data_IF_146664927280
#
_entry.id   IF_146664927280
#
_cell.length_a   1.000
_cell.length_b   1.000
_cell.length_c   1.000
_cell.angle_alpha   90.00
_cell.angle_beta   90.00
_cell.angle_gamma   90.00
#
_symmetry.space_group_name_H-M   'P 1'
#
loop_
_entity.id
_entity.type
_entity.pdbx_description
1 polymer ?
#
# COMPACT_ATOMS: atom_id res chain seq x y z
N UNK A 1 11.33 -2.74 -27.14
CA UNK A 1 11.46 -4.07 -26.14
C UNK A 1 10.12 -4.30 -25.83
N UNK A 2 9.63 -5.99 -25.57
CA UNK A 2 8.59 -6.29 -25.31
C UNK A 2 8.90 -6.55 -23.56
N UNK A 3 8.18 -5.13 -22.48
CA UNK A 3 8.28 -5.77 -21.30
C UNK A 3 6.87 -6.16 -20.79
N UNK A 4 7.18 -7.25 -19.68
CA UNK A 4 5.64 -7.36 -19.31
C UNK A 4 5.46 -6.66 -17.96
N UNK A 5 3.98 -6.40 -17.75
CA UNK A 5 3.62 -5.59 -17.13
C UNK A 5 2.59 -5.93 -16.62
N UNK A 6 2.31 -5.85 -15.22
CA UNK A 6 0.75 -6.39 -14.74
C UNK A 6 -0.46 -5.33 -15.04
N UNK A 7 -1.57 -5.99 -15.29
CA UNK A 7 -2.50 -5.47 -15.35
C UNK A 7 -3.80 -5.66 -14.71
N UNK A 8 -4.25 -4.72 -14.56
CA UNK A 8 -5.56 -4.45 -13.42
C UNK A 8 -7.06 -3.79 -13.71
N UNK A 9 -7.89 -4.91 -13.69
CA UNK A 9 -9.00 -4.87 -14.32
C UNK A 9 -9.89 -4.37 -13.41
N UNK A 10 -10.92 -3.40 -13.99
CA UNK A 10 -12.19 -2.70 -12.45
C UNK A 10 -13.07 -1.70 -12.64
N UNK A 11 -14.62 -1.30 -12.36
CA UNK A 11 -14.85 -0.59 -12.34
C UNK A 11 -14.21 1.17 -12.11
N UNK A 12 -13.46 1.22 -10.99
CA UNK A 12 -12.88 2.44 -10.49
C UNK A 12 -11.47 2.40 -10.27
N UNK A 13 -10.49 2.23 -11.30
CA UNK A 13 -9.40 2.39 -11.17
C UNK A 13 -8.64 3.72 -11.54
N UNK A 14 -9.72 4.52 -12.21
CA UNK A 14 -8.96 5.62 -11.87
C UNK A 14 -8.78 7.01 -10.97
N UNK A 15 -9.51 6.82 -9.63
CA UNK A 15 -8.71 7.12 -8.23
C UNK A 15 -7.22 6.66 -7.89
N UNK A 16 -6.86 5.37 -8.35
CA UNK A 16 -5.90 4.98 -7.79
C UNK A 16 -4.59 5.47 -8.85
N UNK A 17 -5.31 5.59 -10.10
CA UNK A 17 -4.51 5.84 -11.38
C UNK A 17 -3.51 7.29 -11.06
N UNK A 18 -4.76 8.15 -10.31
CA UNK A 18 -4.19 9.68 -10.23
C UNK A 18 -3.49 9.60 -8.87
N UNK A 19 -3.70 8.63 -8.04
CA UNK A 19 -2.78 8.67 -6.80
C UNK A 19 -1.10 8.06 -7.38
N UNK A 20 -1.46 7.29 -8.05
CA UNK A 20 0.02 6.71 -8.81
C UNK A 20 0.71 7.72 -9.23
N UNK A 21 0.04 8.42 -10.16
CA UNK A 21 0.47 9.08 -10.79
C UNK A 21 1.06 10.63 -10.34
N UNK A 22 0.52 10.98 -9.06
CA UNK A 22 1.38 12.02 -8.23
C UNK A 22 2.45 11.45 -7.64
N UNK A 23 2.49 10.05 -7.00
CA UNK A 23 3.40 9.44 -6.83
C UNK A 23 4.99 8.86 -7.57
N UNK A 24 4.32 9.43 -8.97
CA UNK A 24 5.21 8.24 -9.73
C UNK A 24 6.97 8.28 -9.82
N UNK A 25 7.27 9.94 -8.75
CA UNK A 25 8.70 9.82 -8.44
C UNK A 25 9.25 9.17 -7.24
N UNK A 26 8.24 8.32 -6.89
CA UNK A 26 8.93 7.75 -5.77
C UNK A 26 8.82 6.27 -6.48
N UNK A 27 10.54 5.69 -6.21
CA UNK A 27 10.81 4.19 -6.19
C UNK A 27 10.06 3.44 -5.38
N UNK A 28 8.88 3.57 -4.09
CA UNK A 28 8.27 2.42 -3.69
C UNK A 28 6.99 2.31 -3.76
N UNK A 29 7.26 2.38 -5.01
CA UNK A 29 5.47 2.61 -5.42
C UNK A 29 5.63 1.82 -6.91
N UNK A 30 4.23 1.08 -7.49
CA UNK A 30 4.67 0.76 -8.74
C UNK A 30 4.24 2.14 -9.51
N UNK A 31 4.94 2.23 -11.20
CA UNK A 31 4.90 2.95 -12.16
C UNK A 31 3.45 2.83 -12.77
N UNK A 32 2.48 3.90 -13.14
CA UNK A 32 1.67 3.41 -13.75
C UNK A 32 1.57 4.03 -15.18
N UNK A 33 1.65 2.43 -16.14
CA UNK A 33 2.20 2.82 -17.25
C UNK A 33 1.59 2.99 -18.75
N UNK A 34 0.14 2.36 -18.03
CA UNK A 34 -0.79 3.42 -18.75
C UNK A 34 -2.13 3.00 -18.51
N UNK A 35 -3.26 3.86 -18.59
CA UNK A 35 -4.71 4.00 -18.45
C UNK A 35 -5.80 3.84 -19.24
N UNK A 36 -6.39 3.21 -19.36
CA UNK A 36 -7.95 3.46 -20.78
C UNK A 36 -8.66 2.84 -20.34
N UNK A 37 -9.63 3.33 -20.51
CA UNK A 37 -11.19 3.74 -19.91
C UNK A 37 -12.20 2.99 -20.81
N UNK A 38 -13.26 1.68 -20.77
CA UNK A 38 -14.04 1.40 -21.66
C UNK A 38 -15.32 1.47 -21.29
N UNK A 39 -16.00 0.87 -22.27
CA UNK A 39 -17.57 1.89 -21.36
C UNK A 39 -18.17 0.53 -20.67
N UNK A 40 -17.41 -0.15 -20.07
CA UNK A 40 -17.42 -1.15 -18.86
C UNK A 40 -16.85 -1.25 -17.92
N UNK A 41 -14.85 -1.43 -18.24
CA UNK A 41 -14.25 -1.32 -16.87
C UNK A 41 -12.96 -0.33 -17.49
N UNK A 42 -12.66 -0.10 -16.41
CA UNK A 42 -11.13 0.34 -16.25
C UNK A 42 -9.49 -0.42 -16.54
N UNK A 43 -9.17 -0.40 -17.64
CA UNK A 43 -7.81 -0.97 -17.79
C UNK A 43 -6.42 -0.20 -17.11
N UNK A 44 -5.98 -0.64 -16.00
CA UNK A 44 -4.65 0.34 -15.38
C UNK A 44 -3.55 -0.90 -15.68
N UNK A 45 -2.43 -0.49 -16.50
CA UNK A 45 -1.18 -1.11 -16.67
C UNK A 45 -0.02 -0.45 -15.46
N UNK A 46 0.58 -1.49 -14.91
CA UNK A 46 1.47 -1.25 -14.16
C UNK A 46 2.71 -2.14 -14.01
N UNK A 47 3.61 -1.42 -13.52
CA UNK A 47 5.01 -2.53 -13.37
C UNK A 47 4.53 -4.05 -12.87
N UNK A 48 5.21 -4.74 -13.71
CA UNK A 48 5.01 -6.22 -13.19
C UNK A 48 5.98 -6.59 -11.98
N UNK A 49 5.42 -7.05 -10.83
CA UNK A 49 6.28 -6.94 -9.60
C UNK A 49 6.39 -8.55 -9.25
N UNK A 50 7.12 -8.64 -8.21
CA UNK A 50 7.06 -10.21 -7.55
C UNK A 50 6.61 -10.59 -6.61
N UNK A 51 6.47 -11.57 -6.09
CA UNK A 51 5.34 -12.04 -4.86
C UNK A 51 5.44 -10.72 -3.58
N UNK A 52 4.30 -11.07 -3.03
CA UNK A 52 3.97 -10.29 -2.04
C UNK A 52 4.47 -11.16 -0.76
N UNK A 53 4.49 -9.76 0.86
CA UNK A 53 5.27 -10.34 1.78
C UNK A 53 4.29 -11.18 2.09
N UNK A 54 3.30 -11.17 2.01
CA UNK A 54 2.07 -12.57 2.77
C UNK A 54 2.26 -13.83 2.11
N UNK A 55 2.61 -13.57 1.03
CA UNK A 55 3.13 -15.19 0.06
C UNK A 55 4.21 -15.99 0.53
N UNK A 56 5.22 -14.88 0.73
CA UNK A 56 6.53 -14.77 1.10
C UNK A 56 6.79 -15.30 2.66
N UNK A 57 5.62 -15.01 3.48
CA UNK A 57 5.53 -15.00 4.49
C UNK A 57 5.08 -16.76 4.70
N UNK A 58 4.02 -17.16 4.05
CA UNK A 58 3.48 -18.13 3.74
C UNK A 58 4.15 -19.42 3.29
N UNK A 59 5.43 -19.00 2.79
CA UNK A 59 6.35 -19.91 2.24
C UNK A 59 7.78 -19.88 2.82
N UNK A 60 7.93 -19.25 3.64
CA UNK A 60 8.90 -18.99 5.01
C UNK A 60 7.46 -19.66 6.42
N UNK A 61 6.77 -21.00 6.37
CA UNK A 61 6.08 -21.67 7.17
C UNK A 61 5.49 -20.80 7.93
N UNK A 62 5.36 -19.35 7.89
CA UNK A 62 4.20 -18.41 8.59
C UNK A 62 4.96 -17.54 9.09
N UNK A 63 6.65 -17.41 10.11
CA UNK A 63 7.08 -16.83 11.21
C UNK A 63 8.63 -16.41 10.15
N UNK A 64 9.30 -15.32 10.35
CA UNK A 64 10.80 -15.31 9.89
C UNK A 64 11.49 -14.22 10.44
N UNK A 65 12.32 -14.87 10.76
CA UNK A 65 13.82 -14.21 11.69
C UNK A 65 13.76 -12.86 12.50
N UNK A 66 13.80 -12.36 13.28
CA UNK A 66 14.08 -10.84 13.74
C UNK A 66 14.63 -10.27 12.78
N UNK A 67 15.79 -10.37 12.44
CA UNK A 67 16.62 -9.59 11.55
C UNK A 67 15.82 -9.46 10.16
N UNK A 68 15.28 -10.56 9.79
CA UNK A 68 14.44 -10.58 8.36
C UNK A 68 12.98 -9.16 8.20
N UNK A 69 12.53 -9.04 10.04
CA UNK A 69 11.29 -8.70 9.86
C UNK A 69 11.69 -7.42 10.23
N UNK A 70 13.22 -7.25 10.37
CA UNK A 70 14.01 -5.79 11.07
C UNK A 70 13.55 -4.99 9.41
N UNK A 71 14.27 -5.88 8.62
CA UNK A 71 15.08 -5.27 7.32
C UNK A 71 13.65 -4.67 6.38
N UNK A 72 12.58 -5.85 6.65
CA UNK A 72 11.65 -5.40 5.54
C UNK A 72 10.62 -4.49 6.54
N UNK A 73 10.17 -4.60 7.93
CA UNK A 73 9.86 -3.57 8.57
C UNK A 73 10.33 -1.71 8.29
N UNK A 74 11.80 -2.01 8.32
CA UNK A 74 12.07 -0.62 7.53
C UNK A 74 11.76 -0.01 6.02
N UNK A 75 12.29 -0.91 5.22
CA UNK A 75 11.31 -0.94 3.97
C UNK A 75 9.87 -0.05 4.18
N UNK A 76 9.08 -1.31 4.44
CA UNK A 76 7.54 -0.91 5.04
C UNK A 76 7.53 0.72 5.54
N UNK A 77 8.08 0.69 6.07
CA UNK A 77 8.61 2.31 7.29
C UNK A 77 8.48 3.68 6.29
N UNK A 78 9.77 3.31 5.31
CA UNK A 78 10.40 3.93 4.70
C UNK A 78 9.50 4.25 3.45
N UNK A 79 8.50 3.05 2.79
CA UNK A 79 7.77 3.52 1.73
C UNK A 79 6.39 4.55 2.97
N UNK A 80 5.92 3.97 3.39
CA UNK A 80 4.56 4.87 4.23
C UNK A 80 5.21 5.98 4.35
N UNK A 81 6.46 6.56 4.75
CA UNK A 81 6.83 7.85 5.00
C UNK A 81 6.88 8.68 4.09
N UNK A 82 7.49 7.53 2.84
CA UNK A 82 7.56 8.30 1.65
C UNK A 82 6.34 8.88 0.97
N UNK A 83 5.25 8.37 1.12
CA UNK A 83 3.91 8.65 0.44
C UNK A 83 3.14 9.57 1.71
N UNK A 84 3.27 9.54 2.82
CA UNK A 84 3.06 10.48 3.92
C UNK A 84 3.30 12.01 3.58
N UNK A 85 4.79 11.77 2.81
CA UNK A 85 5.31 13.25 2.48
C UNK A 85 4.88 14.32 1.35
N UNK A 86 4.41 12.97 0.82
CA UNK A 86 3.77 13.76 -0.85
C UNK A 86 2.37 13.57 -0.14
N UNK A 87 1.45 14.29 0.60
CA UNK A 87 0.70 14.04 1.03
C UNK A 87 -0.74 13.11 1.41
N UNK A 88 -0.36 11.44 0.96
CA UNK A 88 -1.21 10.60 1.01
C UNK A 88 -1.12 9.72 2.28
N UNK A 89 -2.34 9.53 2.67
CA UNK A 89 -2.35 7.82 3.67
C UNK A 89 -2.79 6.66 2.93
N UNK A 90 -2.13 5.88 2.69
CA UNK A 90 -2.52 4.44 2.43
C UNK A 90 -4.20 3.99 2.63
N UNK A 91 -4.17 3.85 3.99
CA UNK A 91 -5.44 3.24 4.27
C UNK A 91 -5.64 1.44 4.35
N UNK A 92 -4.92 1.00 3.76
CA UNK A 92 -5.06 -0.35 4.08
C UNK A 92 -3.85 -1.17 3.87
N UNK A 93 -2.53 -0.79 4.86
CA UNK A 93 -1.42 -1.33 4.84
C UNK A 93 -1.50 -2.84 5.57
N UNK A 94 -1.08 -4.05 4.84
CA UNK A 94 -1.11 -5.32 5.45
C UNK A 94 -0.03 -5.57 4.28
N UNK A 95 0.32 -6.99 4.31
CA UNK A 95 1.36 -7.77 4.11
C UNK A 95 1.32 -8.14 2.57
N UNK A 96 0.05 -7.80 2.05
CA UNK A 96 -0.24 -8.73 0.74
C UNK A 96 -0.12 -7.29 0.01
N UNK A 97 -0.02 -5.89 0.51
CA UNK A 97 -0.37 -4.62 -0.13
C UNK A 97 1.08 -4.54 -0.27
N UNK A 98 2.37 -5.33 0.22
CA UNK A 98 3.86 -5.03 0.03
C UNK A 98 4.54 -6.07 -1.21
N UNK A 99 5.31 -5.68 -2.28
CA UNK A 99 5.67 -6.82 -2.74
C UNK A 99 6.71 -6.79 -3.52
N UNK A 100 8.14 -7.56 -3.28
CA UNK A 100 9.09 -7.82 -4.12
C UNK A 100 9.35 -7.10 -5.69
N UNK A 101 10.29 -6.43 -5.65
CA UNK A 101 10.63 -5.86 -7.46
C UNK A 101 10.99 -6.95 -7.48
N UNK A 102 11.44 -7.73 -8.92
CA UNK A 102 11.96 -8.20 -9.87
C UNK A 102 13.58 -7.95 -10.58
N UNK A 103 14.22 -8.67 -11.07
CA UNK A 103 15.42 -9.00 -11.22
C UNK A 103 16.78 -8.30 -10.09
N UNK A 104 16.93 -7.09 -10.03
CA UNK A 104 18.43 -6.57 -9.61
C UNK A 104 17.25 -6.02 -8.26
N UNK A 105 16.01 -5.40 -8.42
CA UNK A 105 15.47 -5.44 -6.97
C UNK A 105 14.65 -5.66 -6.22
N UNK A 106 14.99 -7.21 -6.52
CA UNK A 106 14.47 -8.54 -6.03
C UNK A 106 14.10 -8.39 -4.24
N UNK A 107 15.15 -7.37 -3.86
CA UNK A 107 14.89 -7.14 -2.25
C UNK A 107 14.45 -6.31 -2.03
N UNK A 108 14.22 -5.51 -2.50
CA UNK A 108 13.48 -3.97 -2.82
C UNK A 108 11.72 -4.39 -2.41
N UNK A 109 10.97 -3.37 -1.20
CA UNK A 109 9.86 -3.98 -0.69
C UNK A 109 8.89 -2.88 -1.46
N UNK A 110 8.22 -2.98 -2.25
CA UNK A 110 7.21 -1.56 -3.15
C UNK A 110 5.93 -1.89 -2.27
N UNK A 111 5.27 -0.99 -1.92
CA UNK A 111 4.01 -0.66 -2.18
C UNK A 111 3.08 -0.55 -2.83
N UNK A 112 1.92 -1.15 -2.64
CA UNK A 112 0.96 -1.24 -4.02
C UNK A 112 -0.35 -1.14 -3.75
N UNK A 113 -1.22 -0.81 -4.32
CA UNK A 113 -2.79 -0.96 -4.31
C UNK A 113 -2.88 0.22 -3.42
N UNK A 114 -3.21 1.66 -4.21
CA UNK A 114 -3.82 2.21 -4.15
C UNK A 114 -5.07 2.98 -3.96
N UNK A 115 -5.89 1.83 -4.25
CA UNK A 115 -7.55 2.21 -4.30
C UNK A 115 -8.36 3.07 -3.84
N UNK A 116 -7.97 2.63 -2.18
CA UNK A 116 -8.27 3.12 -1.13
C UNK A 116 -7.55 4.54 -0.70
N UNK A 117 -6.34 4.91 -0.75
CA UNK A 117 -5.16 6.01 -0.32
C UNK A 117 -6.59 7.38 -0.28
N UNK A 118 -6.15 8.44 0.08
CA UNK A 118 -6.18 9.53 0.37
C UNK A 118 -5.07 10.11 0.47
N UNK A 119 -6.03 11.81 0.55
CA UNK A 119 -5.04 12.66 0.22
C UNK A 119 -5.16 13.34 1.90
N UNK A 120 -4.13 13.47 2.69
CA UNK A 120 -4.26 14.51 3.85
C UNK A 120 -3.90 15.81 3.81
N UNK A 121 -3.04 16.39 3.43
CA UNK A 121 -2.75 17.51 3.56
C UNK A 121 -3.31 18.44 1.70
N UNK A 122 -3.24 19.85 2.36
CA UNK A 122 -3.50 20.16 0.86
C UNK A 122 -2.58 20.48 0.54
N UNK A 123 -3.13 21.99 -0.58
CA UNK A 123 -1.49 22.21 -1.67
C UNK A 123 -0.36 23.10 -1.17
N UNK A 124 -1.01 23.70 0.21
CA UNK A 124 0.05 24.38 1.01
C UNK A 124 0.85 23.44 2.20
N UNK A 125 0.33 22.33 2.30
CA UNK A 125 1.21 21.25 3.15
C UNK A 125 0.40 21.02 4.59
N UNK A 126 -0.93 21.84 4.80
CA UNK A 126 -1.59 21.64 6.35
C UNK A 126 -2.44 20.66 6.20
N UNK A 127 -2.26 19.62 7.34
CA UNK A 127 -3.38 18.88 7.21
C UNK A 127 -4.83 19.19 7.11
N UNK A 128 -5.84 18.26 5.90
CA UNK A 128 -7.18 18.51 5.55
C UNK A 128 -8.02 18.67 6.67
N UNK A 129 -9.24 19.45 6.74
CA UNK A 129 -10.01 19.25 8.03
C UNK A 129 -10.81 17.56 7.72
N UNK A 130 -10.76 16.76 8.93
CA UNK A 130 -11.68 15.79 9.62
C UNK A 130 -12.89 15.96 8.49
N UNK A 131 -13.28 14.49 7.98
CA UNK A 131 -14.38 14.35 7.87
C UNK A 131 -15.69 14.26 9.22
N UNK A 132 -16.50 14.35 9.36
CA UNK A 132 -17.77 13.67 10.44
C UNK A 132 -17.91 12.47 10.35
N UNK A 133 -17.89 12.00 9.63
CA UNK A 133 -17.91 10.62 8.96
C UNK A 133 -16.95 10.27 8.53
N UNK A 134 -16.22 9.16 8.46
CA UNK A 134 -15.54 8.30 7.35
C UNK A 134 -15.85 6.72 7.31
N UNK A 135 -16.60 6.39 6.36
CA UNK A 135 -17.12 4.68 6.29
C UNK A 135 -15.49 3.87 6.69
N UNK A 136 -15.88 2.49 7.14
CA UNK A 136 -15.14 1.63 6.86
C UNK A 136 -14.04 1.56 5.88
N UNK A 137 -12.59 1.81 5.88
CA UNK A 137 -12.08 1.11 4.53
C UNK A 137 -10.59 0.61 5.06
N UNK A 138 -10.01 -0.54 4.10
CA UNK A 138 -9.33 -1.40 4.02
C UNK A 138 -9.41 -2.33 4.67
N UNK A 139 -8.70 -3.32 5.49
CA UNK A 139 -8.86 -4.97 6.19
C UNK A 139 -8.93 -4.94 7.59
N UNK A 140 -9.73 -5.71 7.76
CA UNK A 140 -10.29 -5.27 9.14
C UNK A 140 -9.31 -5.67 10.56
N UNK A 141 -8.31 -7.23 10.16
CA UNK A 141 -7.35 -7.78 10.79
C UNK A 141 -6.33 -6.57 11.06
N UNK A 142 -6.16 -5.78 10.21
CA UNK A 142 -5.03 -4.86 10.53
C UNK A 142 -5.63 -3.28 10.54
N UNK A 143 -6.61 -3.03 10.52
CA UNK A 143 -7.52 -2.03 11.19
C UNK A 143 -7.10 -0.98 12.30
N UNK A 144 -6.97 0.16 12.04
CA UNK A 144 -6.77 0.77 13.85
C UNK A 144 -8.13 1.01 14.35
N UNK A 145 -8.31 1.82 15.37
CA UNK A 145 -9.08 1.51 16.34
C UNK A 145 -9.97 2.98 15.43
N UNK A 146 -8.97 3.98 15.03
CA UNK A 146 -9.83 4.96 14.59
C UNK A 146 -10.93 4.50 12.99
N UNK A 147 -10.39 3.63 12.13
CA UNK A 147 -11.18 2.75 11.27
C UNK A 147 -12.34 2.03 11.48
N UNK A 148 -12.01 1.40 12.75
CA UNK A 148 -13.09 0.06 13.58
C UNK A 148 -14.32 1.65 13.48
N UNK A 149 -13.56 2.27 14.52
CA UNK A 149 -15.04 3.40 14.51
C UNK A 149 -15.19 4.17 13.85
N UNK A 150 -14.89 4.15 12.33
CA UNK A 150 -15.51 4.93 11.36
C UNK A 150 -15.26 6.55 11.46
N UNK A 151 -14.15 6.50 12.20
CA UNK A 151 -13.28 8.22 12.42
C UNK A 151 -12.09 8.07 11.17
N UNK A 152 -12.42 9.95 11.21
CA UNK A 152 -10.62 10.03 9.68
C UNK A 152 -10.03 9.38 9.98
N UNK A 153 -9.41 8.86 9.44
CA UNK A 153 -7.99 8.12 9.66
C UNK A 153 -6.85 9.09 9.04
N UNK A 154 -5.26 9.05 9.26
CA UNK A 154 -4.45 9.68 9.38
C UNK A 154 -3.26 9.34 8.90
N UNK A 155 -2.12 9.91 9.34
CA UNK A 155 -0.78 8.83 9.29
C UNK A 155 -0.64 7.69 9.92
N UNK A 156 -0.76 8.39 11.48
CA UNK A 156 -0.75 7.16 12.26
C UNK A 156 -1.41 5.97 11.96
N UNK A 157 -2.73 6.14 11.37
CA UNK A 157 -3.45 4.79 11.51
C UNK A 157 -2.75 3.96 10.57
N UNK A 158 -1.70 4.54 9.42
CA UNK A 158 -1.11 3.43 8.43
C UNK A 158 0.11 3.17 9.31
N UNK A 159 0.69 3.85 10.24
CA UNK A 159 1.27 2.69 11.23
C UNK A 159 0.97 1.52 12.42
N UNK A 160 -0.51 1.76 12.69
CA UNK A 160 -0.89 0.95 13.28
C UNK A 160 -1.05 0.04 12.58
N UNK A 161 -1.50 0.15 11.64
CA UNK A 161 -1.65 -1.51 10.53
C UNK A 161 -0.55 -1.84 10.03
N UNK A 162 1.10 -0.81 9.91
CA UNK A 162 2.03 -1.61 10.06
C UNK A 162 2.50 -2.27 10.92
N UNK A 163 2.67 -1.78 12.58
CA UNK A 163 2.41 -2.51 13.79
C UNK A 163 1.97 -4.13 13.52
N UNK A 164 0.45 -3.77 13.50
CA UNK A 164 -0.42 -5.34 13.36
C UNK A 164 0.73 -6.28 12.13
N UNK A 165 1.05 -5.33 10.89
CA UNK A 165 1.41 -6.34 9.76
C UNK A 165 3.05 -6.94 10.66
N UNK A 166 3.71 -6.45 11.12
CA UNK A 166 5.17 -6.38 11.66
C UNK A 166 4.74 -7.88 13.09
N UNK A 167 3.94 -7.78 13.99
CA UNK A 167 3.59 -8.37 14.73
C UNK A 167 3.14 -10.07 14.23
N UNK A 168 2.03 -9.91 13.16
CA UNK A 168 1.83 -11.07 12.19
C UNK A 168 3.50 -11.57 11.60
N UNK A 169 4.35 -11.06 11.46
CA UNK A 169 5.50 -11.69 11.07
C UNK A 169 6.60 -12.53 12.36
N UNK A 170 6.03 -11.96 13.31
CA UNK A 170 6.89 -12.19 14.36
C UNK A 170 6.22 -13.39 15.32
N UNK A 171 5.06 -13.37 15.34
CA UNK A 171 4.08 -13.93 16.34
C UNK A 171 2.95 -14.81 16.14
N UNK A 172 2.60 -14.89 14.52
CA UNK A 172 1.97 -15.60 12.95
C UNK A 172 0.46 -14.71 13.48
N UNK A 173 -0.22 -15.81 12.72
CA UNK A 173 -1.96 -14.97 12.77
C UNK A 173 -2.37 -14.02 13.43
N UNK A 174 -2.40 -13.10 13.72
CA UNK A 174 -3.34 -12.18 14.42
C UNK A 174 -4.43 -12.53 14.68
N UNK A 175 -5.03 -12.50 15.67
CA UNK A 175 -6.52 -12.85 16.38
C UNK A 175 -7.60 -12.18 15.47
#
# INVERSE_FOLDING_TARGET
ENRNVAVKVGQNLEHEHKVLKELMQLDCVPRALGFHVTFQQHVLALDLLGESLRAALRLAGGLVSAPTVSYVGCQMLSSIASIHGRGFIHRDIKPANFVFGLGEQRLKVILIDFGVARRHLDSTGQPLKPRPAAPFCGTTIYASPNAHFEREQSQRDDLYSLVYSLMEFVAGPLP
#
